data_IF_209239529760
#
_entry.id   IF_209239529760
#
_cell.length_a   1.000
_cell.length_b   1.000
_cell.length_c   1.000
_cell.angle_alpha   90.00
_cell.angle_beta   90.00
_cell.angle_gamma   90.00
#
_symmetry.space_group_name_H-M   'P 1'
#
loop_
_entity.id
_entity.type
_entity.pdbx_description
1 polymer ?
#
# COMPACT_ATOMS: atom_id res chain seq x y z
N UNK A 1 2.58 28.42 44.18
CA UNK A 1 2.46 29.50 42.96
C UNK A 1 3.77 29.37 41.91
N UNK A 2 4.14 28.83 41.42
CA UNK A 2 4.33 28.99 40.05
C UNK A 2 4.32 27.70 39.32
N UNK A 3 3.08 27.00 38.06
CA UNK A 3 3.18 25.83 37.43
C UNK A 3 4.19 26.38 36.23
N UNK A 4 5.16 25.81 36.18
CA UNK A 4 6.41 25.61 35.29
C UNK A 4 5.54 24.67 34.12
N UNK A 5 4.68 25.06 33.18
CA UNK A 5 3.65 24.10 32.25
C UNK A 5 4.35 24.96 31.29
N UNK A 6 5.42 24.59 30.80
CA UNK A 6 5.82 24.72 28.90
C UNK A 6 5.08 24.97 28.01
N UNK A 7 4.95 26.83 27.86
CA UNK A 7 4.21 27.17 26.73
C UNK A 7 4.14 26.21 25.82
N UNK A 8 3.41 25.53 24.44
CA UNK A 8 2.86 25.17 23.41
C UNK A 8 2.65 23.80 23.32
N UNK A 9 1.58 23.03 24.34
CA UNK A 9 1.16 21.85 24.43
C UNK A 9 0.11 21.82 24.16
N UNK A 10 -1.15 22.78 23.83
CA UNK A 10 -2.31 22.53 24.36
C UNK A 10 -2.63 22.44 22.96
N UNK A 11 -3.61 20.82 22.37
CA UNK A 11 -3.39 20.19 21.19
C UNK A 11 -5.06 19.64 21.76
N UNK A 12 -5.96 19.47 20.88
CA UNK A 12 -7.46 18.92 21.46
C UNK A 12 -7.06 17.67 20.39
N UNK A 13 -7.39 16.33 20.54
CA UNK A 13 -7.38 15.25 19.58
C UNK A 13 -8.97 15.01 19.33
N UNK A 14 -9.35 14.94 18.53
CA UNK A 14 -10.93 14.49 17.64
C UNK A 14 -10.65 13.57 16.19
N UNK A 15 -12.08 12.77 16.07
CA UNK A 15 -12.22 12.32 14.63
C UNK A 15 -12.34 13.52 13.56
N UNK A 16 -11.84 13.47 12.78
CA UNK A 16 -11.72 13.96 11.41
C UNK A 16 -13.23 14.15 10.67
N UNK A 17 -13.83 15.01 10.16
CA UNK A 17 -14.71 15.17 9.66
C UNK A 17 -14.95 15.33 8.22
N UNK A 18 -15.44 16.02 7.10
CA UNK A 18 -16.12 16.18 6.08
C UNK A 18 -15.38 17.48 5.88
N UNK A 19 -15.97 18.29 6.63
CA UNK A 19 -15.69 19.37 6.99
C UNK A 19 -14.04 19.73 6.97
N UNK A 20 -13.21 18.71 7.63
CA UNK A 20 -12.29 19.19 7.28
C UNK A 20 -10.74 18.98 6.33
N UNK A 21 -11.75 18.52 5.35
CA UNK A 21 -10.67 18.13 3.75
C UNK A 21 -9.99 18.87 3.42
N UNK A 22 -10.21 20.63 3.80
CA UNK A 22 -10.07 21.80 3.37
C UNK A 22 -8.51 21.94 3.49
N UNK A 23 -8.15 21.66 5.17
CA UNK A 23 -6.90 22.21 6.05
C UNK A 23 -6.41 20.60 6.20
N UNK A 24 -7.08 19.68 6.02
CA UNK A 24 -6.22 18.30 5.76
C UNK A 24 -5.54 18.51 4.10
N UNK A 25 -6.12 18.84 3.58
CA UNK A 25 -5.33 18.82 2.16
C UNK A 25 -4.30 20.06 2.42
N UNK A 26 -4.03 20.90 2.93
CA UNK A 26 -3.26 22.22 3.23
C UNK A 26 -1.80 21.10 3.73
N UNK A 27 -2.36 21.20 4.96
CA UNK A 27 -1.22 19.66 5.65
C UNK A 27 -0.55 19.29 5.19
N UNK A 28 -1.27 17.92 4.28
CA UNK A 28 -1.04 16.78 3.56
C UNK A 28 0.57 17.30 2.33
N UNK A 29 -0.54 18.53 1.85
CA UNK A 29 0.71 19.38 0.59
C UNK A 29 2.02 19.81 1.49
N UNK A 30 1.74 20.57 2.84
CA UNK A 30 2.74 22.10 3.04
C UNK A 30 3.06 21.54 4.61
N UNK A 31 2.77 20.56 5.22
CA UNK A 31 3.09 19.88 6.69
C UNK A 31 4.36 19.89 6.35
N UNK A 32 5.31 20.10 7.83
CA UNK A 32 6.68 19.83 7.96
C UNK A 32 7.50 18.24 7.87
N UNK A 33 5.98 17.85 8.76
CA UNK A 33 6.29 16.51 8.47
C UNK A 33 5.14 15.73 7.98
N UNK A 34 5.56 14.68 6.63
CA UNK A 34 4.32 14.19 6.19
C UNK A 34 4.88 12.75 5.38
N UNK A 35 4.30 11.76 6.52
CA UNK A 35 3.92 10.31 5.96
C UNK A 35 2.88 9.64 5.10
N UNK A 36 3.17 9.21 3.98
CA UNK A 36 1.68 8.60 3.54
C UNK A 36 2.00 7.11 2.53
N UNK A 37 1.25 6.53 3.04
CA UNK A 37 1.11 5.53 2.50
C UNK A 37 1.10 5.34 1.04
N UNK A 38 1.85 3.72 0.95
CA UNK A 38 0.85 3.85 -1.25
C UNK A 38 -0.02 3.17 -0.49
N UNK A 39 -1.01 4.14 -1.13
CA UNK A 39 -2.13 3.27 -1.33
C UNK A 39 -3.13 3.41 -2.70
N UNK A 40 -3.84 2.60 -2.87
CA UNK A 40 -5.18 2.93 -4.23
C UNK A 40 -6.33 3.82 -3.58
N UNK A 41 -6.24 3.96 -2.43
CA UNK A 41 -6.93 5.83 -2.31
C UNK A 41 -5.74 6.91 -1.40
N UNK A 42 -6.38 7.60 -2.04
CA UNK A 42 -5.48 9.10 -1.57
C UNK A 42 -6.20 9.55 -0.06
N UNK A 43 -5.09 10.06 0.20
CA UNK A 43 -5.15 10.48 2.01
C UNK A 43 -6.69 11.06 2.61
N UNK A 44 -7.13 11.73 1.46
CA UNK A 44 -8.36 12.36 1.51
C UNK A 44 -9.51 11.34 1.14
N UNK A 45 -9.13 10.07 0.60
CA UNK A 45 -10.41 9.47 0.50
C UNK A 45 -10.56 8.60 1.56
N UNK A 46 -9.99 8.61 2.86
CA UNK A 46 -10.10 7.58 3.97
C UNK A 46 -10.86 8.45 5.12
N UNK A 47 -10.87 9.89 4.76
CA UNK A 47 -12.07 10.65 5.55
C UNK A 47 -13.55 9.68 5.87
N UNK A 48 -14.01 10.02 6.78
CA UNK A 48 -15.25 9.25 7.66
C UNK A 48 -14.57 7.34 7.70
N UNK A 49 -13.95 7.00 7.18
CA UNK A 49 -12.91 5.86 8.00
C UNK A 49 -12.59 6.30 9.04
N UNK A 50 -12.55 5.04 10.26
CA UNK A 50 -11.93 5.10 11.63
C UNK A 50 -10.90 4.11 11.84
N UNK A 51 -9.77 4.52 12.50
CA UNK A 51 -9.54 5.86 12.73
C UNK A 51 -8.75 6.58 11.78
N UNK A 52 -9.16 7.82 11.80
CA UNK A 52 -9.01 9.01 11.43
C UNK A 52 -8.94 10.56 11.95
N UNK A 53 -7.75 10.53 12.15
CA UNK A 53 -7.94 11.43 13.88
C UNK A 53 -6.62 12.77 12.97
N UNK A 54 -7.49 13.70 14.03
CA UNK A 54 -7.09 15.20 13.60
C UNK A 54 -6.45 15.75 14.97
N UNK A 55 -5.41 16.95 14.97
CA UNK A 55 -4.94 17.66 16.20
C UNK A 55 -5.06 18.84 15.65
N UNK A 56 -6.19 19.46 16.67
CA UNK A 56 -6.13 20.80 16.60
C UNK A 56 -5.95 21.81 17.39
N UNK A 57 -5.50 22.74 17.44
CA UNK A 57 -4.98 24.28 18.37
C UNK A 57 -5.83 25.45 17.57
N UNK A 58 -6.17 26.42 18.61
CA UNK A 58 -6.93 27.36 18.34
C UNK A 58 -8.00 27.29 16.90
N UNK A 59 -8.70 25.94 16.90
CA UNK A 59 -9.19 25.72 15.51
C UNK A 59 -9.08 25.82 13.91
N UNK A 60 -7.28 25.46 13.96
CA UNK A 60 -6.89 25.08 12.89
C UNK A 60 -5.97 23.87 13.18
N UNK A 61 -6.77 22.94 12.11
CA UNK A 61 -5.63 21.57 12.08
C UNK A 61 -3.89 21.38 12.57
N UNK A 62 -3.32 20.81 13.11
CA UNK A 62 -1.73 21.20 13.21
C UNK A 62 -1.44 19.59 13.11
N UNK A 63 -2.32 18.59 13.12
CA UNK A 63 -1.82 17.25 12.54
C UNK A 63 -2.49 16.82 12.51
N UNK A 64 -2.58 15.47 11.79
CA UNK A 64 -3.40 14.37 11.32
C UNK A 64 -2.88 13.01 11.39
N UNK A 65 -3.69 12.12 11.66
CA UNK A 65 -3.35 10.43 11.63
C UNK A 65 -4.64 9.48 10.50
N UNK A 66 -3.52 9.29 9.77
CA UNK A 66 -5.43 8.24 9.43
C UNK A 66 -4.66 6.43 9.25
N UNK A 67 -5.34 6.13 10.13
CA UNK A 67 -5.05 4.39 10.42
C UNK A 67 -6.43 3.51 10.53
N UNK A 68 -7.32 3.60 9.40
CA UNK A 68 -8.72 3.01 9.51
C UNK A 68 -8.13 1.19 9.00
N UNK A 69 -9.08 0.80 9.60
CA UNK A 69 -8.26 -0.99 8.86
C UNK A 69 -9.46 -1.21 7.63
N UNK A 70 -8.37 -1.66 6.81
CA UNK A 70 -8.97 -2.19 5.50
C UNK A 70 -9.79 -3.97 5.66
N UNK A 71 -8.96 -4.70 6.58
CA UNK A 71 -9.35 -6.06 6.82
C UNK A 71 -9.87 -5.79 8.61
N UNK A 72 -10.55 -6.66 9.22
CA UNK A 72 -11.01 -6.85 10.68
C UNK A 72 -9.86 -6.71 11.49
N UNK A 73 -8.89 -7.38 11.31
CA UNK A 73 -7.57 -7.87 11.83
C UNK A 73 -6.29 -6.99 11.14
N UNK A 74 -6.11 -5.87 10.58
CA UNK A 74 -5.09 -5.15 9.56
C UNK A 74 -5.48 -3.96 9.35
N UNK A 75 -4.63 -3.24 9.94
CA UNK A 75 -4.69 -1.58 9.67
C UNK A 75 -3.34 -1.46 9.21
N UNK A 76 -2.98 0.03 8.52
CA UNK A 76 -1.70 0.27 8.06
C UNK A 76 -2.11 1.78 8.20
N UNK A 77 -0.86 2.32 8.76
CA UNK A 77 -0.98 3.71 8.48
C UNK A 77 -0.46 4.63 7.30
N UNK A 78 -2.06 4.93 6.94
CA UNK A 78 -2.12 5.92 5.80
C UNK A 78 -1.66 6.83 5.84
N UNK A 79 -1.95 7.88 6.79
CA UNK A 79 -1.37 9.37 7.25
C UNK A 79 -0.54 9.38 8.06
N UNK A 80 0.83 10.47 8.55
CA UNK A 80 0.65 10.74 9.55
C UNK A 80 1.53 11.93 9.02
N UNK A 81 0.52 13.29 9.42
CA UNK A 81 1.00 14.72 9.40
C UNK A 81 1.19 16.05 10.39
N UNK A 82 2.35 16.81 10.03
CA UNK A 82 2.15 17.81 11.66
C UNK A 82 2.37 18.80 10.46
N UNK A 83 2.27 20.00 11.61
CA UNK A 83 2.33 21.51 10.86
C UNK A 83 3.55 22.00 11.61
N UNK A 84 4.30 23.38 11.42
CA UNK A 84 5.12 23.53 11.84
C UNK A 84 5.13 23.80 13.68
N UNK A 85 3.97 24.59 13.71
CA UNK A 85 3.58 24.97 15.22
C UNK A 85 3.65 23.49 16.40
N UNK A 86 3.77 22.61 16.03
CA UNK A 86 3.76 21.21 16.57
C UNK A 86 4.87 20.45 16.67
N UNK A 87 5.51 20.01 17.90
CA UNK A 87 6.43 19.29 17.95
C UNK A 87 5.83 17.76 17.69
N UNK A 88 6.65 17.28 16.30
CA UNK A 88 6.29 15.98 16.00
C UNK A 88 5.85 14.87 16.95
N UNK A 89 7.09 14.39 17.92
CA UNK A 89 7.08 13.67 18.57
C UNK A 89 5.47 13.67 19.47
N UNK A 90 5.02 14.88 20.21
CA UNK A 90 4.38 15.58 20.95
C UNK A 90 3.09 14.71 20.44
N UNK A 91 2.64 15.69 18.78
CA UNK A 91 1.87 15.09 18.31
C UNK A 91 1.49 13.30 17.51
N UNK A 92 2.92 12.95 17.44
CA UNK A 92 2.79 11.90 17.59
C UNK A 92 2.03 10.57 18.67
N UNK A 93 2.66 11.01 19.67
CA UNK A 93 1.90 10.60 21.42
C UNK A 93 0.71 10.88 21.17
N UNK A 94 0.02 11.87 20.95
CA UNK A 94 -1.11 12.39 21.10
C UNK A 94 -1.92 11.80 20.21
N UNK A 95 -1.82 11.45 19.25
CA UNK A 95 -2.79 11.20 18.11
C UNK A 95 -2.42 9.75 17.66
N UNK A 96 -1.69 9.16 18.28
CA UNK A 96 -0.90 7.37 18.10
C UNK A 96 -1.75 6.95 19.91
N UNK A 97 -1.85 7.64 20.89
CA UNK A 97 -2.72 7.62 21.88
C UNK A 97 -3.98 6.70 21.64
N UNK A 98 -4.77 8.00 20.90
CA UNK A 98 -5.68 8.24 20.55
C UNK A 98 -6.58 6.79 19.23
N UNK A 99 -5.59 6.60 18.45
CA UNK A 99 -5.43 5.65 17.69
C UNK A 99 -5.66 4.28 18.09
N UNK A 100 -4.53 3.71 19.20
CA UNK A 100 -4.70 3.16 19.70
C UNK A 100 -5.78 2.44 20.47
N UNK A 101 -6.25 3.24 21.39
CA UNK A 101 -7.68 3.02 22.09
C UNK A 101 -8.57 2.79 21.32
N UNK A 102 -9.20 3.34 19.91
CA UNK A 102 -10.10 3.51 18.97
C UNK A 102 -10.04 1.50 18.46
N UNK A 103 -8.29 1.19 18.44
CA UNK A 103 -8.31 -0.01 17.89
C UNK A 103 -8.14 -1.28 18.85
N UNK A 104 -8.40 -0.77 19.90
CA UNK A 104 -7.91 -1.72 20.97
C UNK A 104 -9.15 -3.00 21.19
N UNK A 105 -9.08 -3.99 21.56
CA UNK A 105 -10.02 -4.98 21.12
C UNK A 105 -9.75 -6.22 20.37
N UNK A 106 -9.53 -5.59 18.91
CA UNK A 106 -9.84 -7.04 18.02
C UNK A 106 -7.92 -7.80 18.03
N UNK A 107 -7.02 -7.81 18.80
CA UNK A 107 -6.40 -8.14 18.25
C UNK A 107 -5.24 -7.94 16.76
N UNK A 108 -5.63 -6.47 17.06
CA UNK A 108 -5.54 -5.72 15.42
C UNK A 108 -4.02 -6.13 14.85
N UNK A 109 -3.25 -6.33 13.82
CA UNK A 109 -1.86 -5.53 13.65
C UNK A 109 -2.27 -4.47 12.74
N UNK A 110 -0.87 -3.61 13.15
CA UNK A 110 -1.22 -2.19 12.47
C UNK A 110 0.82 -2.07 11.93
N UNK A 111 0.64 -2.05 10.76
CA UNK A 111 1.99 -1.70 9.82
C UNK A 111 2.09 -0.25 9.22
N UNK A 112 3.20 0.27 9.05
CA UNK A 112 3.47 1.31 8.54
C UNK A 112 5.14 1.03 7.45
N UNK A 113 4.99 1.93 6.51
CA UNK A 113 6.18 1.81 5.75
C UNK A 113 7.06 2.96 5.36
N UNK A 114 7.71 3.26 6.49
CA UNK A 114 8.41 4.44 6.47
C UNK A 114 9.38 5.00 5.04
N UNK A 115 8.92 5.93 4.97
CA UNK A 115 9.90 6.41 3.31
C UNK A 115 11.26 7.29 3.86
N UNK A 116 10.92 7.92 5.26
CA UNK A 116 11.77 8.82 5.55
C UNK A 116 12.08 8.62 7.06
N UNK A 117 13.58 8.66 7.31
CA UNK A 117 14.26 8.44 8.53
C UNK A 117 13.40 8.79 9.86
N UNK A 118 13.03 10.22 9.91
CA UNK A 118 12.21 10.81 10.77
C UNK A 118 11.05 9.58 11.48
N UNK A 119 10.14 9.58 10.51
CA UNK A 119 9.01 8.64 10.37
C UNK A 119 9.72 7.39 11.38
N UNK A 120 10.41 6.76 10.54
CA UNK A 120 10.80 5.55 11.03
C UNK A 120 10.99 5.40 12.88
N UNK A 121 12.58 6.60 13.01
CA UNK A 121 12.35 6.86 14.71
C UNK A 121 11.45 6.82 15.27
N UNK A 122 9.98 7.59 14.70
CA UNK A 122 9.08 7.59 15.82
C UNK A 122 8.35 6.03 15.79
N UNK A 123 8.22 5.19 14.71
CA UNK A 123 7.91 3.55 14.82
C UNK A 123 9.19 3.18 15.92
N UNK A 124 10.33 3.30 15.93
CA UNK A 124 10.82 2.31 16.30
C UNK A 124 11.13 2.99 17.85
N UNK A 125 10.52 4.40 18.20
CA UNK A 125 10.34 4.62 19.82
C UNK A 125 9.07 4.19 19.96
N UNK A 126 7.97 3.56 19.10
CA UNK A 126 6.76 3.27 19.95
C UNK A 126 6.27 1.54 19.59
N UNK A 127 7.03 1.06 20.22
CA UNK A 127 6.83 -0.40 20.15
C UNK A 127 6.45 -1.35 18.43
N UNK A 128 6.33 -0.37 17.38
CA UNK A 128 6.96 -0.97 16.52
C UNK A 128 8.35 -1.42 15.86
N UNK A 129 8.05 -3.15 15.16
CA UNK A 129 9.16 -4.03 15.03
C UNK A 129 9.21 -4.11 13.85
N UNK A 130 10.70 -4.14 13.21
CA UNK A 130 10.92 -4.31 11.69
C UNK A 130 10.43 -5.93 11.12
N UNK A 131 9.42 -5.85 10.18
CA UNK A 131 9.14 -7.16 9.78
C UNK A 131 9.88 -7.60 8.57
N UNK A 132 10.32 -6.71 7.51
CA UNK A 132 10.95 -7.13 6.12
C UNK A 132 10.81 -6.08 5.39
N UNK A 133 11.71 -6.23 4.38
CA UNK A 133 11.97 -5.09 3.53
C UNK A 133 10.52 -5.37 2.35
N UNK A 134 11.15 -4.53 1.26
CA UNK A 134 10.31 -4.16 -0.26
C UNK A 134 10.50 -3.70 -0.93
N UNK A 135 11.44 -4.67 -1.60
CA UNK A 135 12.52 -3.91 -2.73
C UNK A 135 11.46 -3.98 -4.04
N UNK A 136 12.32 -2.49 -4.80
CA UNK A 136 11.76 -2.43 -6.14
C UNK A 136 12.76 -2.93 -7.30
N UNK A 137 11.80 -3.49 -8.42
CA UNK A 137 12.51 -4.56 -9.61
C UNK A 137 12.03 -3.63 -10.67
N UNK A 138 12.68 -3.54 -11.71
CA UNK A 138 12.71 -2.74 -13.39
C UNK A 138 13.16 -3.78 -14.07
N UNK A 139 12.21 -3.80 -15.19
CA UNK A 139 12.06 -4.04 -16.10
C UNK A 139 12.27 -2.97 -17.23
N UNK A 140 13.51 -2.97 -18.13
CA UNK A 140 13.59 -1.85 -19.08
C UNK A 140 13.22 -2.16 -20.66
N UNK A 141 12.61 -1.76 -21.72
CA UNK A 141 12.04 -2.29 -22.68
C UNK A 141 13.54 -2.70 -23.53
N UNK A 142 14.17 -3.67 -23.53
CA UNK A 142 15.59 -4.09 -24.33
C UNK A 142 15.44 -5.16 -25.13
N UNK A 143 15.60 -5.37 -26.85
CA UNK A 143 15.37 -6.34 -27.19
C UNK A 143 13.99 -7.47 -27.60
N UNK A 144 14.23 -8.47 -28.22
CA UNK A 144 13.05 -9.26 -28.00
C UNK A 144 12.27 -9.27 -27.42
N UNK A 145 10.79 -10.21 -27.37
CA UNK A 145 10.18 -10.85 -26.28
C UNK A 145 10.59 -11.74 -25.53
N UNK A 146 10.44 -11.97 -24.10
CA UNK A 146 10.29 -12.77 -23.54
C UNK A 146 9.64 -14.06 -24.52
N UNK A 147 10.74 -15.57 -24.54
CA UNK A 147 9.76 -16.72 -25.08
C UNK A 147 8.97 -17.20 -24.86
N UNK A 148 8.10 -17.40 -25.67
CA UNK A 148 6.42 -17.52 -25.21
C UNK A 148 6.37 -19.08 -24.40
N UNK A 149 5.91 -18.85 -23.39
CA UNK A 149 5.61 -20.34 -22.61
C UNK A 149 4.33 -20.62 -23.22
N UNK A 150 4.31 -21.90 -22.84
CA UNK A 150 3.20 -22.60 -22.80
C UNK A 150 2.54 -23.12 -21.84
N UNK A 151 2.06 -22.05 -21.53
CA UNK A 151 0.50 -22.24 -20.31
C UNK A 151 -0.37 -22.74 -21.26
N UNK A 152 -1.14 -23.63 -20.32
CA UNK A 152 -1.98 -24.44 -20.42
C UNK A 152 -3.43 -23.46 -19.81
N UNK A 153 -3.36 -22.13 -18.95
CA UNK A 153 -3.98 -21.11 -19.36
C UNK A 153 -4.44 -19.63 -20.05
N UNK A 154 -5.45 -19.47 -20.15
CA UNK A 154 -6.00 -18.55 -20.93
C UNK A 154 -5.97 -17.62 -20.30
N UNK A 155 -5.35 -16.03 -20.89
CA UNK A 155 -5.05 -14.80 -20.56
C UNK A 155 -6.16 -13.89 -21.17
N UNK A 156 -7.20 -13.24 -20.22
CA UNK A 156 -7.91 -12.27 -20.86
C UNK A 156 -8.00 -10.46 -20.08
N UNK A 157 -8.86 -9.38 -20.72
CA UNK A 157 -8.77 -9.05 -19.67
C UNK A 157 -9.83 -8.93 -18.60
N UNK A 158 -9.73 -8.63 -17.43
CA UNK A 158 -10.38 -8.90 -16.27
C UNK A 158 -11.69 -7.91 -16.59
N UNK A 159 -13.12 -8.40 -15.98
CA UNK A 159 -14.06 -7.61 -16.30
C UNK A 159 -14.92 -7.66 -14.38
N UNK A 160 -15.24 -6.61 -14.26
CA UNK A 160 -16.22 -6.41 -12.90
C UNK A 160 -16.37 -7.27 -12.07
N UNK A 161 -17.19 -8.52 -13.42
CA UNK A 161 -17.48 -10.08 -12.69
C UNK A 161 -17.07 -10.80 -11.97
N UNK A 162 -15.75 -10.40 -12.18
CA UNK A 162 -14.62 -11.48 -12.07
C UNK A 162 -14.04 -11.36 -10.62
N UNK A 163 -14.57 -10.14 -9.97
CA UNK A 163 -14.09 -9.76 -8.68
C UNK A 163 -14.20 -10.38 -7.00
N UNK A 164 -15.27 -11.40 -7.24
CA UNK A 164 -14.99 -12.15 -6.26
C UNK A 164 -14.65 -13.23 -6.23
N UNK A 165 -14.32 -13.96 -7.45
CA UNK A 165 -13.14 -14.88 -7.34
C UNK A 165 -11.73 -14.36 -7.64
N UNK A 166 -11.15 -12.83 -8.36
CA UNK A 166 -9.89 -12.71 -7.94
C UNK A 166 -10.19 -12.16 -6.66
N UNK A 167 -10.80 -12.00 -5.88
CA UNK A 167 -10.27 -11.22 -4.08
C UNK A 167 -10.38 -13.21 -3.52
N UNK A 168 -11.41 -14.12 -3.94
CA UNK A 168 -10.61 -15.25 -3.33
C UNK A 168 -9.58 -16.00 -3.33
N UNK A 169 -8.72 -15.31 -4.38
CA UNK A 169 -7.55 -16.03 -5.15
C UNK A 169 -6.45 -14.80 -4.60
N UNK A 170 -6.57 -13.71 -3.93
CA UNK A 170 -6.25 -12.36 -3.42
C UNK A 170 -6.12 -13.59 -1.30
N UNK A 171 -7.13 -13.44 -1.34
CA UNK A 171 -7.14 -14.03 0.33
C UNK A 171 -6.56 -15.36 0.39
N UNK A 172 -6.25 -16.16 -0.68
CA UNK A 172 -5.39 -17.20 -0.46
C UNK A 172 -4.15 -17.20 -0.61
N UNK A 173 -3.67 -16.26 -1.79
CA UNK A 173 -2.56 -15.81 -2.16
C UNK A 173 -1.44 -14.86 -0.71
N UNK A 174 -2.28 -14.45 -0.37
CA UNK A 174 -1.47 -13.29 0.38
C UNK A 174 -1.77 -13.66 1.47
N UNK A 175 -0.33 -13.23 3.01
CA UNK A 175 -0.74 -13.52 4.46
C UNK A 175 -1.68 -11.90 4.65
N UNK A 176 -2.80 -12.29 5.74
CA UNK A 176 -3.26 -11.19 6.40
C UNK A 176 -2.45 -9.40 5.95
N UNK A 177 -1.55 -9.43 6.32
CA UNK A 177 -0.85 -7.90 6.13
C UNK A 177 -0.69 -7.63 5.14
N UNK A 178 -0.97 -8.20 3.76
CA UNK A 178 -0.74 -8.09 2.29
C UNK A 178 -1.83 -8.07 1.33
N UNK A 179 -3.10 -8.91 2.13
CA UNK A 179 -4.53 -8.82 1.49
C UNK A 179 -4.95 -7.47 1.58
N UNK A 180 -5.94 -7.45 -0.10
CA UNK A 180 -6.63 -6.22 -0.01
C UNK A 180 -8.23 -6.72 0.23
N UNK A 181 -8.84 -5.92 0.76
CA UNK A 181 -10.25 -6.34 0.62
C UNK A 181 -11.25 -6.05 -0.75
N UNK A 182 -12.32 -6.80 -0.40
CA UNK A 182 -12.72 -6.26 -1.92
C UNK A 182 -13.06 -5.03 -1.87
N UNK A 183 -13.58 -3.79 -1.48
CA UNK A 183 -13.34 -2.52 -2.08
C UNK A 183 -12.24 -1.81 -2.37
N UNK A 184 -10.49 -2.51 -1.87
CA UNK A 184 -9.83 -2.26 -2.45
C UNK A 184 -9.43 -2.41 -3.74
N UNK A 185 -9.48 -3.98 -3.69
CA UNK A 185 -9.32 -4.34 -5.19
C UNK A 185 -10.54 -4.05 -6.67
N UNK A 186 -11.66 -3.39 -6.07
CA UNK A 186 -12.86 -2.86 -6.57
C UNK A 186 -12.04 -1.28 -7.34
N UNK A 187 -11.34 -0.41 -6.62
CA UNK A 187 -10.83 0.69 -6.68
C UNK A 187 -9.52 0.10 -7.67
N UNK A 188 -8.48 -0.41 -7.31
CA UNK A 188 -7.26 -1.15 -8.21
C UNK A 188 -7.92 -1.25 -9.25
N UNK A 189 -9.16 -2.28 -9.72
CA UNK A 189 -9.08 -2.66 -11.51
C UNK A 189 -9.93 -1.26 -12.34
N UNK A 190 -10.40 -0.33 -11.35
CA UNK A 190 -11.21 0.95 -11.73
C UNK A 190 -10.01 1.84 -12.02
N UNK A 191 -8.85 1.67 -11.57
CA UNK A 191 -7.67 2.90 -11.29
C UNK A 191 -6.74 2.33 -12.61
N UNK A 192 -6.79 0.97 -12.85
CA UNK A 192 -5.67 -0.12 -13.32
C UNK A 192 -5.64 0.72 -15.27
N UNK A 193 -4.82 0.61 -15.07
CA UNK A 193 -3.99 0.55 -16.53
C UNK A 193 -4.17 -0.20 -17.10
N UNK A 194 -4.11 -2.03 -17.05
CA UNK A 194 -4.11 -2.82 -17.28
C UNK A 194 -4.79 -3.84 -16.25
N UNK A 195 -5.74 -4.66 -16.11
CA UNK A 195 -6.04 -5.71 -15.31
C UNK A 195 -6.39 -7.17 -15.95
N UNK A 196 -5.57 -8.14 -15.82
CA UNK A 196 -5.65 -9.45 -16.65
C UNK A 196 -6.10 -10.21 -15.84
N UNK A 197 -6.85 -11.63 -16.01
CA UNK A 197 -7.17 -13.18 -15.33
C UNK A 197 -6.20 -13.72 -16.34
N UNK A 198 -5.45 -14.87 -15.43
CA UNK A 198 -5.40 -16.26 -16.41
C UNK A 198 -6.68 -16.86 -15.26
N UNK A 199 -7.29 -17.54 -16.45
CA UNK A 199 -8.01 -18.62 -16.45
C UNK A 199 -7.73 -20.34 -16.76
N UNK A 200 -7.80 -21.21 -16.40
CA UNK A 200 -8.67 -22.63 -17.01
C UNK A 200 -9.57 -22.88 -16.78
N UNK A 201 -9.86 -24.63 -16.93
CA UNK A 201 -11.39 -25.33 -16.68
C UNK A 201 -11.77 -25.34 -15.65
N UNK A 202 -11.44 -24.59 -14.61
CA UNK A 202 -11.52 -25.20 -12.69
C UNK A 202 -12.35 -23.26 -13.06
N UNK A 203 -11.87 -21.92 -13.82
CA UNK A 203 -12.04 -20.71 -13.40
C UNK A 203 -10.94 -19.57 -13.33
N UNK A 204 -10.94 -19.00 -12.46
CA UNK A 204 -9.83 -17.93 -12.38
C UNK A 204 -9.09 -18.45 -11.71
N UNK A 205 -7.56 -18.46 -12.03
CA UNK A 205 -6.67 -19.16 -11.34
C UNK A 205 -5.93 -17.80 -10.72
N UNK A 206 -5.40 -17.28 -11.41
CA UNK A 206 -4.63 -15.66 -11.14
C UNK A 206 -4.82 -14.76 -11.74
N UNK A 207 -4.35 -13.76 -11.61
CA UNK A 207 -4.88 -12.39 -11.75
C UNK A 207 -3.49 -11.34 -11.71
N UNK A 208 -3.68 -9.87 -12.27
CA UNK A 208 -2.23 -9.03 -12.47
C UNK A 208 -2.88 -7.51 -12.87
N UNK A 209 -3.21 -7.20 -11.67
CA UNK A 209 -3.61 -5.28 -11.99
C UNK A 209 -2.03 -4.56 -12.14
N UNK A 210 -2.10 -3.52 -12.89
CA UNK A 210 -1.08 -2.64 -13.14
C UNK A 210 -1.64 -1.19 -13.29
N UNK A 211 -0.74 -0.17 -12.94
CA UNK A 211 -0.82 1.12 -13.79
C UNK A 211 -0.01 2.31 -14.28
N UNK A 212 -0.40 2.71 -15.05
CA UNK A 212 0.51 3.31 -16.18
C UNK A 212 0.83 5.10 -15.88
N UNK A 213 2.35 5.44 -16.12
CA UNK A 213 2.44 6.58 -15.78
C UNK A 213 3.85 7.40 -16.75
N UNK A 214 3.23 8.24 -17.99
CA UNK A 214 3.80 8.59 -18.86
C UNK A 214 4.40 7.29 -19.82
N UNK A 215 5.91 7.27 -19.97
CA UNK A 215 6.04 6.32 -20.66
C UNK A 215 6.57 4.72 -19.67
N UNK A 216 5.88 4.68 -18.30
CA UNK A 216 6.44 3.67 -17.53
C UNK A 216 5.19 2.93 -17.27
N UNK A 217 5.31 2.18 -16.50
CA UNK A 217 4.33 0.48 -16.35
C UNK A 217 4.80 0.38 -14.94
N UNK A 218 3.66 0.45 -13.89
CA UNK A 218 3.89 -0.24 -12.61
C UNK A 218 2.87 -1.60 -12.37
N UNK A 219 3.66 -2.92 -11.82
CA UNK A 219 3.07 -4.14 -11.77
C UNK A 219 2.91 -3.78 -10.27
N UNK A 220 1.21 -3.37 -10.02
CA UNK A 220 1.12 -2.85 -8.80
C UNK A 220 0.32 -4.15 -8.17
N UNK A 221 -0.38 -5.23 -8.89
CA UNK A 221 -0.39 -6.89 -7.91
C UNK A 221 -0.36 -7.65 -9.20
N UNK A 222 0.06 -9.05 -8.66
CA UNK A 222 0.04 -9.77 -9.00
C UNK A 222 -0.02 -11.33 -8.27
N UNK A 223 -1.30 -12.27 -8.65
CA UNK A 223 -1.25 -13.09 -7.83
C UNK A 223 -1.59 -14.58 -8.39
N UNK A 224 -1.28 -15.42 -8.02
CA UNK A 224 -1.50 -17.31 -8.61
C UNK A 224 -1.99 -17.74 -7.91
N UNK A 225 -2.99 -18.57 -7.45
CA UNK A 225 -3.55 -19.41 -6.66
C UNK A 225 -2.50 -20.57 -6.06
N UNK A 226 -2.38 -20.65 -4.41
CA UNK A 226 -1.23 -21.17 -4.32
C UNK A 226 -1.13 -22.63 -4.51
N UNK A 227 -2.33 -23.35 -4.63
CA UNK A 227 -2.18 -24.57 -5.63
C UNK A 227 -1.72 -24.57 -7.25
N UNK A 228 -1.90 -23.88 -7.47
CA UNK A 228 -1.40 -23.61 -9.08
C UNK A 228 -0.23 -22.91 -9.44
N UNK A 229 0.58 -22.55 -8.19
CA UNK A 229 1.88 -21.98 -8.53
C UNK A 229 2.88 -22.72 -8.76
N UNK A 230 3.72 -22.08 -9.19
CA UNK A 230 5.18 -22.41 -9.96
C UNK A 230 4.87 -23.95 -11.23
N UNK A 231 3.54 -23.37 -12.05
CA UNK A 231 3.01 -23.90 -12.63
C UNK A 231 3.62 -22.81 -14.30
N UNK A 232 4.21 -22.11 -14.21
CA UNK A 232 4.31 -20.67 -14.99
C UNK A 232 3.36 -19.63 -15.27
N UNK A 233 2.17 -19.98 -14.58
CA UNK A 233 0.94 -19.14 -14.64
C UNK A 233 1.01 -17.52 -14.38
N UNK A 234 1.75 -17.56 -13.27
CA UNK A 234 3.03 -16.14 -13.09
C UNK A 234 3.67 -15.41 -13.73
N UNK A 235 4.00 -16.54 -14.62
CA UNK A 235 5.04 -15.99 -15.87
C UNK A 235 4.09 -15.24 -16.50
N UNK A 236 3.60 -16.08 -17.34
CA UNK A 236 2.71 -16.01 -18.40
C UNK A 236 1.45 -14.48 -18.18
N UNK A 237 0.94 -14.53 -17.18
CA UNK A 237 0.45 -13.04 -16.52
C UNK A 237 1.70 -11.69 -16.75
N UNK A 238 2.83 -11.87 -16.81
CA UNK A 238 4.05 -10.70 -16.55
C UNK A 238 4.79 -10.85 -17.81
N UNK A 239 4.06 -11.96 -18.91
CA UNK A 239 4.31 -11.56 -20.55
C UNK A 239 3.58 -11.17 -21.21
N UNK A 240 2.46 -11.42 -21.27
CA UNK A 240 0.97 -10.77 -21.37
C UNK A 240 1.22 -9.11 -20.97
N UNK A 241 1.86 -8.64 -19.72
CA UNK A 241 1.25 -7.37 -19.40
C UNK A 241 2.74 -6.63 -19.99
N UNK A 242 4.11 -7.24 -19.79
CA UNK A 242 4.84 -6.64 -20.76
C UNK A 242 4.76 -6.70 -22.13
N UNK A 243 4.36 -7.54 -22.61
CA UNK A 243 3.58 -7.20 -24.06
C UNK A 243 2.96 -5.92 -24.73
N UNK A 244 1.84 -5.77 -23.43
CA UNK A 244 0.63 -4.78 -23.37
C UNK A 244 1.67 -3.64 -23.51
N UNK A 245 2.36 -3.55 -22.56
CA UNK A 245 3.15 -1.99 -22.00
C UNK A 245 4.03 -2.17 -23.55
N UNK A 246 5.00 -2.77 -23.90
CA UNK A 246 5.60 -2.22 -25.12
C UNK A 246 4.59 -2.12 -26.26
N UNK A 247 3.53 -2.51 -26.29
CA UNK A 247 2.68 -2.13 -27.54
C UNK A 247 2.20 -0.46 -27.32
N UNK A 248 2.59 -0.21 -26.10
CA UNK A 248 1.97 1.27 -25.81
C UNK A 248 3.28 2.07 -25.46
N UNK A 249 4.14 1.88 -26.04
CA UNK A 249 5.41 2.72 -25.76
C UNK A 249 6.26 2.84 -24.40
N UNK A 250 5.81 1.67 -23.41
CA UNK A 250 6.28 1.80 -22.48
C UNK A 250 8.13 1.67 -22.46
N UNK A 251 8.67 2.72 -21.74
CA UNK A 251 10.17 2.23 -21.61
C UNK A 251 10.25 0.96 -20.08
N UNK A 252 9.61 1.25 -19.65
CA UNK A 252 10.18 0.26 -18.35
C UNK A 252 8.86 -0.14 -17.74
N UNK A 253 9.27 -1.20 -17.05
CA UNK A 253 7.70 -1.61 -15.99
C UNK A 253 8.71 -1.89 -14.61
N UNK A 254 8.08 -1.50 -13.78
CA UNK A 254 8.57 -1.89 -12.54
C UNK A 254 7.55 -2.63 -11.48
N UNK A 255 7.98 -3.20 -10.44
CA UNK A 255 7.41 -3.97 -9.60
C UNK A 255 8.09 -3.99 -7.88
N UNK A 256 7.32 -4.16 -7.09
CA UNK A 256 7.51 -4.28 -5.64
C UNK A 256 7.58 -5.58 -5.24
N UNK A 257 8.18 -6.56 -4.31
CA UNK A 257 8.23 -7.34 -3.74
C UNK A 257 8.67 -7.40 -2.43
N UNK A 258 8.77 -8.27 -1.42
CA UNK A 258 9.08 -8.45 -0.26
C UNK A 258 10.42 -9.34 -0.31
N UNK A 259 11.51 -9.04 0.39
CA UNK A 259 12.84 -9.38 -0.19
C UNK A 259 12.84 -10.89 0.44
N UNK A 260 11.95 -11.52 1.11
CA UNK A 260 11.50 -12.81 1.47
C UNK A 260 10.48 -13.49 0.49
N UNK A 261 10.19 -12.71 -0.34
CA UNK A 261 9.17 -13.39 -1.22
C UNK A 261 9.89 -14.38 -2.55
N UNK A 262 10.74 -15.56 -2.17
CA UNK A 262 11.28 -16.25 -3.10
C UNK A 262 10.70 -16.54 -4.57
N UNK A 263 9.65 -16.88 -4.09
CA UNK A 263 8.48 -17.14 -5.66
C UNK A 263 8.08 -16.10 -6.58
N UNK A 264 8.25 -14.60 -6.12
CA UNK A 264 8.12 -13.22 -6.77
C UNK A 264 9.50 -12.87 -7.37
N UNK A 265 10.54 -13.32 -6.66
CA UNK A 265 11.87 -12.77 -6.82
C UNK A 265 12.42 -13.60 -7.84
N UNK A 266 12.40 -15.00 -8.11
CA UNK A 266 12.88 -16.17 -9.06
C UNK A 266 11.91 -15.72 -10.14
N UNK A 267 10.52 -15.75 -10.03
CA UNK A 267 9.53 -14.89 -11.13
C UNK A 267 10.16 -13.83 -12.31
N UNK A 268 10.05 -12.67 -11.46
CA UNK A 268 10.52 -11.41 -11.47
C UNK A 268 12.17 -11.34 -12.38
N UNK A 269 13.24 -12.33 -11.50
CA UNK A 269 14.48 -12.55 -11.95
C UNK A 269 14.26 -13.48 -13.65
N UNK A 270 13.22 -14.56 -13.66
CA UNK A 270 13.22 -15.23 -15.38
C UNK A 270 12.36 -14.32 -16.17
N UNK A 271 11.98 -13.22 -15.57
CA UNK A 271 11.22 -12.27 -16.68
C UNK A 271 12.18 -11.23 -17.04
N UNK A 272 13.23 -11.51 -16.42
CA UNK A 272 14.54 -10.38 -16.80
C UNK A 272 14.18 -8.99 -15.89
N UNK A 273 13.58 -8.95 -14.95
CA UNK A 273 13.60 -7.72 -14.02
C UNK A 273 15.32 -7.85 -13.20
N UNK A 274 15.47 -6.53 -12.98
CA UNK A 274 16.46 -5.68 -12.05
C UNK A 274 16.80 -5.68 -10.69
N UNK A 275 16.64 -6.14 -10.06
CA UNK A 275 16.74 -5.13 -8.82
C UNK A 275 17.79 -3.43 -8.44
N UNK A 276 16.96 -2.84 -7.97
CA UNK A 276 17.42 -1.10 -7.69
C UNK A 276 17.77 -0.96 -6.50
N UNK A 277 18.15 -0.10 -6.19
CA UNK A 277 18.40 0.62 -4.77
C UNK A 277 17.55 0.92 -4.10
N UNK A 278 16.33 0.94 -4.54
CA UNK A 278 14.67 1.47 -3.67
C UNK A 278 14.32 0.22 -2.57
N UNK A 279 14.34 0.73 -1.41
CA UNK A 279 14.13 -0.41 -0.29
C UNK A 279 13.19 0.65 0.89
N UNK A 280 11.92 -0.37 1.39
CA UNK A 280 10.95 0.10 1.78
C UNK A 280 10.56 -0.40 3.34
N UNK A 281 11.21 -0.30 4.47
CA UNK A 281 11.27 -1.17 5.21
C UNK A 281 9.69 -1.58 5.89
N UNK A 282 9.48 -2.21 6.44
CA UNK A 282 7.96 -2.42 6.78
C UNK A 282 8.29 -2.79 7.94
N UNK A 283 7.15 -2.06 9.21
CA UNK A 283 7.38 -2.14 10.38
C UNK A 283 5.29 -2.72 11.05
N UNK A 284 5.86 -3.44 11.83
CA UNK A 284 4.29 -3.59 12.18
C UNK A 284 4.32 -3.49 14.06
N UNK A 285 3.11 -3.74 14.95
CA UNK A 285 2.92 -3.57 16.13
C UNK A 285 1.53 -4.63 16.00
N UNK A 286 1.18 -4.94 17.26
CA UNK A 286 0.35 -5.86 17.84
C UNK A 286 -0.39 -4.46 18.31
N UNK A 287 -1.94 -4.68 18.51
CA UNK A 287 -2.56 -3.62 19.55
C UNK A 287 -4.11 -4.83 20.73
#
# INVERSE_FOLDING_TARGET
>A
MNSNTKPGNDISVRLAREADRRQLATLIDFGTYVHQHLDWRTPLDWVGHQPYLVAERDCCLVAAMACPPDLPDMAWIRLFATSPDVSVRYAWESLWAAARDQLAGTNICVAAMPHQSWFRKLLEATAFVYLCDVVMLEWVANGQPPAHCHSTCSIRPMEIYDLPAVQAVDAESFSPIWQNSAALLKIAVERAAIATVAEDESGIIGYQISTASAACGHLARLAVHPRLQSRGVGYALVQDLLAQFRRWGALKVTVNTQTDNQASLSLYKEADFQRTDRIYPVYQTYL
#
